data_IF_731134372685
#
_entry.id   IF_731134372685
#
_cell.length_a   1.000
_cell.length_b   1.000
_cell.length_c   1.000
_cell.angle_alpha   90.00
_cell.angle_beta   90.00
_cell.angle_gamma   90.00
#
_symmetry.space_group_name_H-M   'P 1'
#
loop_
_entity.id
_entity.type
_entity.pdbx_description
1 polymer ?
#
# COMPACT_ATOMS: atom_id res chain seq x y z
N UNK A 1 15.60 -25.72 -18.54
CA UNK A 1 16.72 -24.77 -17.82
C UNK A 1 15.38 -23.87 -16.51
N UNK A 2 16.51 -24.38 -15.58
CA UNK A 2 15.48 -22.92 -14.10
C UNK A 2 15.74 -22.03 -14.13
N UNK A 3 14.42 -21.13 -13.89
CA UNK A 3 14.65 -19.32 -14.03
C UNK A 3 14.04 -19.21 -12.52
N UNK A 4 14.81 -18.15 -12.02
CA UNK A 4 14.78 -17.69 -10.29
C UNK A 4 14.11 -16.43 -10.84
N UNK A 5 12.98 -15.78 -9.94
CA UNK A 5 12.18 -14.49 -9.94
C UNK A 5 12.00 -14.43 -8.24
N UNK A 6 12.42 -13.19 -8.12
CA UNK A 6 12.32 -12.47 -6.62
C UNK A 6 11.35 -11.36 -6.77
N UNK A 7 10.08 -11.91 -6.24
CA UNK A 7 9.26 -11.39 -5.25
C UNK A 7 9.63 -10.08 -4.04
N UNK A 8 9.26 -8.78 -4.29
CA UNK A 8 9.66 -8.04 -3.23
C UNK A 8 8.54 -7.97 -2.20
N UNK A 9 8.92 -8.18 -0.95
CA UNK A 9 7.87 -7.05 0.04
C UNK A 9 8.00 -6.30 0.66
N UNK A 10 6.79 -5.67 0.90
CA UNK A 10 6.68 -4.08 1.49
C UNK A 10 6.41 -3.92 2.61
N UNK A 11 6.48 -3.69 3.32
CA UNK A 11 5.88 -3.26 4.82
C UNK A 11 4.77 -2.84 4.87
N UNK A 12 3.33 -3.03 5.81
CA UNK A 12 2.37 -2.68 5.74
C UNK A 12 1.96 -1.51 6.13
N UNK A 13 1.01 -0.93 5.18
CA UNK A 13 1.22 0.88 5.46
C UNK A 13 0.43 0.78 6.63
N UNK A 14 0.68 1.71 7.89
CA UNK A 14 -0.04 2.74 9.05
C UNK A 14 -0.67 3.86 8.90
N UNK A 15 -1.29 4.04 9.21
CA UNK A 15 -2.50 5.63 8.83
C UNK A 15 -3.50 5.81 9.72
N UNK A 16 -3.98 7.02 10.05
CA UNK A 16 -4.86 6.87 10.40
C UNK A 16 -6.43 8.41 10.18
N UNK A 17 -7.67 8.56 10.87
CA UNK A 17 -8.19 8.66 10.20
C UNK A 17 -8.51 10.39 10.50
N UNK A 18 -8.41 11.37 9.70
CA UNK A 18 -8.54 12.36 9.66
C UNK A 18 -9.86 13.43 8.84
N UNK A 19 -9.92 13.98 9.41
CA UNK A 19 -11.29 15.07 9.28
C UNK A 19 -10.88 15.67 7.95
N UNK A 20 -11.41 15.75 6.68
CA UNK A 20 -10.64 16.74 5.59
C UNK A 20 -12.03 17.62 5.14
N UNK A 21 -12.09 18.57 4.75
CA UNK A 21 -13.14 19.42 4.16
C UNK A 21 -13.52 19.21 2.81
N UNK A 22 -14.09 18.83 2.06
CA UNK A 22 -14.17 18.39 0.98
C UNK A 22 -15.20 19.59 0.52
N UNK A 23 -15.63 19.96 -0.70
CA UNK A 23 -16.45 20.81 -1.37
C UNK A 23 -17.35 20.06 -1.70
N UNK A 24 -19.03 20.21 -1.19
CA UNK A 24 -20.04 20.15 -2.15
C UNK A 24 -20.61 19.86 -3.66
N UNK A 25 -19.60 21.02 -3.67
CA UNK A 25 -20.07 21.69 -5.62
C UNK A 25 -21.67 22.64 -5.31
N UNK A 26 -21.96 22.58 -4.14
CA UNK A 26 -23.28 23.71 -3.28
C UNK A 26 -22.63 25.07 -3.45
N UNK A 27 -23.70 25.85 -3.83
CA UNK A 27 -22.96 27.42 -3.76
C UNK A 27 -24.03 27.86 -2.57
N UNK A 28 -23.64 28.63 -1.90
CA UNK A 28 -24.43 29.21 -0.66
C UNK A 28 -24.46 30.84 -0.97
N UNK A 29 -25.61 31.63 -1.53
CA UNK A 29 -25.14 32.71 -1.68
C UNK A 29 -25.04 33.78 -0.11
N UNK A 30 -24.36 34.34 0.17
CA UNK A 30 -24.27 35.65 1.06
C UNK A 30 -24.54 36.65 1.06
N UNK A 31 -25.06 37.52 1.83
CA UNK A 31 -24.31 39.07 2.11
C UNK A 31 -23.18 39.36 2.05
N UNK A 32 -22.51 38.79 2.09
CA UNK A 32 -20.75 38.75 1.30
C UNK A 32 -20.58 38.01 0.40
N UNK A 33 -21.56 38.02 -0.56
CA UNK A 33 -20.86 37.09 -1.91
C UNK A 33 -21.25 35.45 -1.62
N UNK A 34 -20.59 34.71 -2.65
CA UNK A 34 -21.12 33.67 -3.22
C UNK A 34 -20.12 32.34 -2.26
N UNK A 35 -20.27 31.52 -1.39
CA UNK A 35 -19.44 30.29 -1.05
C UNK A 35 -19.87 29.51 -1.07
N UNK A 36 -18.58 28.68 -1.75
CA UNK A 36 -18.91 27.21 -1.68
C UNK A 36 -19.12 26.51 -0.22
N UNK A 37 -19.74 25.61 -0.63
CA UNK A 37 -20.22 24.61 0.81
C UNK A 37 -19.03 23.43 0.95
N UNK A 38 -18.33 23.31 2.24
CA UNK A 38 -17.98 22.33 2.70
C UNK A 38 -18.54 21.81 3.52
N UNK A 39 -17.83 20.26 3.19
CA UNK A 39 -18.27 19.35 4.15
C UNK A 39 -17.56 18.49 4.59
N UNK A 40 -17.43 18.19 5.96
CA UNK A 40 -16.22 17.19 6.65
C UNK A 40 -16.55 15.76 6.30
N UNK A 41 -15.53 15.37 5.91
CA UNK A 41 -15.73 13.46 5.84
C UNK A 41 -14.07 12.91 6.47
N UNK A 42 -14.42 12.11 6.85
CA UNK A 42 -13.35 11.53 7.32
C UNK A 42 -12.61 10.05 6.26
N UNK A 43 -11.49 10.67 6.11
CA UNK A 43 -10.83 10.44 5.00
C UNK A 43 -9.81 9.08 5.82
N UNK A 44 -8.94 7.91 5.67
CA UNK A 44 -7.77 7.54 5.76
C UNK A 44 -6.84 7.88 5.49
N UNK A 45 -5.32 8.64 6.10
CA UNK A 45 -4.66 8.71 5.55
C UNK A 45 -3.79 7.66 5.55
N UNK A 46 -1.90 7.62 4.77
CA UNK A 46 -1.44 7.00 5.23
C UNK A 46 -0.84 7.45 5.78
N UNK A 47 0.28 7.64 7.00
CA UNK A 47 1.35 8.22 8.01
C UNK A 47 2.90 7.53 8.13
N UNK A 48 3.09 6.66 7.67
CA UNK A 48 3.95 5.65 7.44
C UNK A 48 3.88 4.07 7.15
N UNK A 49 4.65 3.55 7.62
CA UNK A 49 5.14 1.72 7.43
C UNK A 49 5.34 1.53 8.19
N UNK A 50 4.58 0.08 8.54
CA UNK A 50 5.38 -0.69 9.65
C UNK A 50 6.25 -1.31 10.27
N UNK A 51 6.68 -1.46 11.04
CA UNK A 51 8.48 -1.52 11.25
C UNK A 51 8.20 -3.17 11.27
N UNK A 52 7.36 -3.91 11.55
CA UNK A 52 7.15 -5.35 11.61
C UNK A 52 6.25 -6.10 11.21
N UNK A 53 5.44 -5.50 10.65
CA UNK A 53 4.46 -6.12 9.61
C UNK A 53 4.71 -6.21 8.06
N UNK A 54 4.69 -7.13 7.33
CA UNK A 54 4.41 -7.27 5.91
C UNK A 54 3.28 -7.04 5.64
N UNK A 55 3.14 -6.39 4.39
CA UNK A 55 1.73 -6.06 3.46
C UNK A 55 1.48 -7.77 2.73
N UNK A 56 0.84 -8.48 3.69
CA UNK A 56 0.51 -9.47 3.35
C UNK A 56 -0.76 -10.02 1.75
N UNK A 57 -1.26 -9.02 2.32
CA UNK A 57 -2.17 -9.08 1.08
C UNK A 57 -1.89 -8.46 -0.22
N UNK A 58 -1.13 -7.99 -0.48
CA UNK A 58 0.08 -7.06 -1.58
C UNK A 58 0.93 -8.22 -1.83
N UNK A 59 1.77 -8.53 -1.10
CA UNK A 59 2.62 -10.16 -1.34
C UNK A 59 2.10 -10.94 -1.96
N UNK A 60 0.72 -11.28 -1.57
CA UNK A 60 0.10 -12.40 -2.03
C UNK A 60 -0.35 -12.10 -3.63
N UNK A 61 -0.74 -11.19 -3.81
CA UNK A 61 -1.32 -10.62 -5.10
C UNK A 61 0.52 -10.98 -6.14
N UNK A 62 1.10 -9.83 -5.65
CA UNK A 62 2.95 -9.99 -6.45
C UNK A 62 3.62 -11.22 -6.72
N UNK A 63 3.31 -11.95 -5.78
CA UNK A 63 3.59 -13.94 -6.44
C UNK A 63 2.35 -14.52 -6.75
N UNK A 64 1.14 -13.98 -6.62
CA UNK A 64 0.64 -14.61 -8.02
C UNK A 64 0.51 -14.01 -9.17
N UNK A 65 0.93 -12.70 -9.22
CA UNK A 65 0.99 -12.23 -10.67
C UNK A 65 2.87 -12.65 -11.23
N UNK A 66 3.85 -13.03 -10.59
CA UNK A 66 4.46 -13.58 -10.78
C UNK A 66 4.91 -14.85 -11.23
N UNK A 67 3.52 -16.06 -10.92
CA UNK A 67 3.50 -17.49 -11.40
C UNK A 67 2.72 -16.84 -12.10
N UNK A 68 1.67 -16.49 -12.79
CA UNK A 68 0.65 -16.21 -14.02
C UNK A 68 1.85 -16.29 -14.81
N UNK A 69 2.67 -15.09 -14.70
CA UNK A 69 3.48 -14.78 -15.77
C UNK A 69 4.38 -15.55 -15.96
N UNK A 70 5.42 -16.85 -15.18
CA UNK A 70 6.40 -17.83 -15.82
C UNK A 70 5.32 -19.19 -16.21
N UNK A 71 4.13 -19.16 -15.91
CA UNK A 71 3.18 -20.31 -16.32
C UNK A 71 2.81 -19.81 -17.91
N UNK A 72 2.64 -18.39 -18.04
CA UNK A 72 2.26 -17.89 -19.50
C UNK A 72 3.62 -17.99 -20.49
N UNK A 73 4.84 -17.82 -19.79
CA UNK A 73 6.24 -18.35 -20.36
C UNK A 73 6.38 -19.61 -20.28
N UNK A 74 5.58 -20.54 -20.09
CA UNK A 74 5.39 -21.74 -20.12
C UNK A 74 6.58 -22.98 -19.38
N UNK A 75 7.04 -21.93 -18.02
CA UNK A 75 7.41 -22.74 -16.80
C UNK A 75 6.87 -22.98 -16.13
N UNK A 76 6.91 -23.99 -15.35
CA UNK A 76 6.16 -25.21 -14.44
C UNK A 76 7.18 -24.46 -12.88
N UNK A 77 6.21 -24.10 -11.78
CA UNK A 77 6.74 -24.22 -10.49
C UNK A 77 6.93 -24.79 -9.91
N UNK A 78 8.43 -25.23 -9.41
CA UNK A 78 8.98 -26.13 -8.92
C UNK A 78 8.67 -25.55 -7.23
N UNK A 79 8.87 -24.14 -6.59
CA UNK A 79 9.23 -23.78 -5.32
C UNK A 79 9.14 -22.58 -5.32
N UNK A 80 8.73 -21.97 -3.91
CA UNK A 80 8.57 -20.63 -3.27
C UNK A 80 9.16 -20.67 -2.17
N UNK A 81 10.40 -19.84 -2.13
CA UNK A 81 10.67 -20.13 -0.67
C UNK A 81 10.88 -18.24 -0.32
N UNK A 82 10.68 -18.12 0.73
CA UNK A 82 11.27 -16.60 1.41
C UNK A 82 12.34 -16.46 2.01
N UNK A 83 13.03 -15.70 1.83
CA UNK A 83 14.10 -15.20 1.77
C UNK A 83 14.01 -13.74 3.16
N UNK A 84 14.97 -13.77 3.46
CA UNK A 84 15.20 -13.71 4.88
C UNK A 84 16.16 -12.65 5.42
N UNK A 85 16.45 -10.95 5.33
CA UNK A 85 18.01 -10.62 5.87
C UNK A 85 17.28 -10.50 6.96
N UNK A 86 18.63 -11.09 7.89
CA UNK A 86 18.68 -10.59 9.44
C UNK A 86 19.42 -9.06 9.14
N UNK A 87 18.81 -8.53 9.71
CA UNK A 87 19.20 -7.13 9.97
C UNK A 87 19.76 -6.80 11.29
N UNK A 88 20.88 -6.78 11.60
CA UNK A 88 21.46 -6.47 12.56
C UNK A 88 21.69 -5.25 13.00
N UNK A 89 20.49 -4.47 13.76
CA UNK A 89 20.34 -3.12 14.37
C UNK A 89 20.97 -2.86 15.51
N UNK A 90 22.50 -2.85 15.23
CA UNK A 90 22.85 -2.00 16.95
C UNK A 90 22.53 -0.86 16.73
N UNK A 91 21.83 -1.32 17.94
CA UNK A 91 21.46 0.88 18.34
C UNK A 91 22.88 1.83 18.32
N UNK A 92 22.56 2.80 17.64
CA UNK A 92 23.64 3.61 18.22
C UNK A 92 23.20 4.35 19.09
N UNK A 93 23.80 4.22 20.30
CA UNK A 93 24.11 4.92 21.73
C UNK A 93 24.10 6.61 21.56
#
# INVERSE_FOLDING_TARGET
>A
MNKIVYVKAYFKPIGEEVSVKVPTGEIKKGFFGDKEIMKKETQWQQTGWSDSQIDGERLSKDVEDAVAQLNADGYEIQTVLPIFVAADRKLTQ
#
